data_IF_498427719472
#
_entry.id   IF_498427719472
#
_cell.length_a   1.000
_cell.length_b   1.000
_cell.length_c   1.000
_cell.angle_alpha   90.00
_cell.angle_beta   90.00
_cell.angle_gamma   90.00
#
_symmetry.space_group_name_H-M   'P 1'
#
loop_
_entity.id
_entity.type
_entity.pdbx_description
1 polymer ?
#
# COMPACT_ATOMS: atom_id res chain seq x y z
N UNK A 1 44.78 -0.91 46.71
CA UNK A 1 44.05 -0.31 46.38
C UNK A 1 43.97 0.60 44.85
N UNK A 2 43.33 -0.68 43.80
CA UNK A 2 43.86 -0.35 42.27
C UNK A 2 42.71 0.56 41.53
N UNK A 3 43.21 2.14 41.19
CA UNK A 3 42.44 2.54 40.18
C UNK A 3 42.18 1.47 38.71
N UNK A 4 40.91 1.42 38.20
CA UNK A 4 40.69 1.21 36.96
C UNK A 4 39.93 2.24 36.20
N UNK A 5 40.28 2.92 35.21
CA UNK A 5 39.54 3.74 34.39
C UNK A 5 39.09 3.12 33.09
N UNK A 6 38.02 3.42 32.23
CA UNK A 6 37.59 2.87 30.97
C UNK A 6 36.77 1.87 31.74
N UNK A 7 35.44 1.87 30.63
CA UNK A 7 35.39 2.30 28.74
C UNK A 7 33.65 2.34 28.81
N UNK A 8 33.28 3.06 28.06
CA UNK A 8 33.24 3.74 26.63
C UNK A 8 31.63 3.93 26.33
N UNK A 9 31.68 5.07 25.42
CA UNK A 9 30.34 5.18 24.66
C UNK A 9 29.77 3.93 24.29
N UNK A 10 28.46 4.24 24.05
CA UNK A 10 27.90 3.13 23.42
C UNK A 10 27.29 4.15 22.06
N UNK A 11 28.00 4.14 20.99
CA UNK A 11 28.06 4.14 19.96
C UNK A 11 27.29 3.18 18.85
N UNK A 12 26.13 4.11 18.28
CA UNK A 12 25.01 3.19 17.54
C UNK A 12 25.46 2.48 16.71
N UNK A 13 25.11 1.36 16.98
CA UNK A 13 25.39 0.46 15.75
C UNK A 13 24.35 0.51 14.31
N UNK A 14 24.46 1.15 13.48
CA UNK A 14 23.36 0.98 12.20
C UNK A 14 24.25 0.23 11.49
N UNK A 15 23.97 -1.39 11.25
CA UNK A 15 24.29 -2.00 9.82
C UNK A 15 23.35 -1.75 8.91
N UNK A 16 23.77 -1.02 8.16
CA UNK A 16 23.28 -0.50 6.76
C UNK A 16 24.06 -1.97 6.07
N UNK A 17 22.98 -2.57 5.60
CA UNK A 17 23.44 -3.34 4.38
C UNK A 17 23.48 -2.65 3.06
N UNK A 18 24.53 -1.99 2.63
CA UNK A 18 24.41 -1.52 1.15
C UNK A 18 24.87 -2.71 0.26
N UNK A 19 23.55 -3.32 -0.32
CA UNK A 19 24.21 -4.05 -2.00
C UNK A 19 24.50 -3.38 -2.67
N UNK A 20 25.62 -3.06 -3.71
CA UNK A 20 25.64 -2.15 -4.75
C UNK A 20 25.39 -3.80 -5.94
N UNK A 21 24.31 -3.20 -6.76
CA UNK A 21 24.21 -4.48 -7.95
C UNK A 21 24.38 -3.25 -9.09
N UNK A 22 25.66 -3.75 -9.53
CA UNK A 22 26.34 -3.37 -11.05
C UNK A 22 25.42 -4.56 -11.94
N UNK A 23 24.68 -3.96 -12.82
CA UNK A 23 24.61 -4.74 -14.58
C UNK A 23 23.57 -4.02 -14.59
N UNK A 24 23.43 -3.31 -16.22
CA UNK A 24 22.76 -2.87 -17.10
C UNK A 24 21.28 -3.94 -17.75
N UNK A 25 20.29 -3.54 -17.45
CA UNK A 25 19.33 -4.54 -18.43
C UNK A 25 17.97 -4.02 -18.01
N UNK A 26 17.18 -3.06 -18.31
CA UNK A 26 15.92 -2.12 -18.28
C UNK A 26 15.35 -1.85 -16.90
N UNK A 27 15.04 -0.65 -16.45
CA UNK A 27 14.95 -0.33 -15.23
C UNK A 27 13.73 -0.94 -15.02
N UNK A 28 13.83 -1.85 -14.05
CA UNK A 28 12.81 -2.89 -13.90
C UNK A 28 11.78 -2.58 -12.75
N UNK A 29 10.58 -2.70 -12.69
CA UNK A 29 9.42 -2.07 -11.45
C UNK A 29 10.52 -2.68 -10.51
N UNK A 30 10.66 -1.59 -9.10
CA UNK A 30 11.05 -1.36 -8.09
C UNK A 30 9.85 -2.20 -7.34
N UNK A 31 9.96 -2.43 -5.92
CA UNK A 31 9.51 -3.38 -5.26
C UNK A 31 9.71 -2.31 -3.65
N UNK A 32 8.68 -1.27 -3.62
CA UNK A 32 8.33 -0.17 -2.42
C UNK A 32 7.61 -0.48 -1.69
N UNK A 33 7.70 0.26 -0.39
CA UNK A 33 6.42 -0.28 0.69
C UNK A 33 6.16 1.55 0.99
N UNK A 34 5.06 1.79 1.08
CA UNK A 34 4.55 2.67 1.87
C UNK A 34 4.62 3.11 3.23
N UNK A 35 5.84 4.43 3.84
CA UNK A 35 5.54 5.19 4.66
C UNK A 35 4.76 6.16 4.59
N UNK A 36 4.22 6.80 4.11
CA UNK A 36 3.37 8.04 4.34
C UNK A 36 4.52 9.29 5.03
N UNK A 37 3.63 10.44 5.42
CA UNK A 37 4.51 11.44 5.70
C UNK A 37 3.66 12.12 6.70
N UNK A 38 2.21 11.55 7.69
CA UNK A 38 1.33 12.10 8.34
C UNK A 38 1.00 13.73 8.40
N UNK A 39 1.08 13.60 6.73
CA UNK A 39 0.38 15.61 6.67
C UNK A 39 -0.28 15.57 5.22
N UNK A 40 -0.11 15.70 4.25
CA UNK A 40 -0.58 15.38 3.22
C UNK A 40 -0.77 13.82 2.32
N UNK A 41 0.31 12.81 2.91
CA UNK A 41 0.61 11.18 2.64
C UNK A 41 -0.02 11.21 1.13
N UNK A 42 0.87 11.74 0.02
CA UNK A 42 0.56 12.25 -1.13
C UNK A 42 0.92 10.81 -1.30
N UNK A 43 0.39 9.96 -2.56
CA UNK A 43 1.15 8.99 -3.38
C UNK A 43 0.74 9.75 -4.79
N UNK A 44 2.18 10.02 -5.45
CA UNK A 44 2.88 10.73 -6.65
C UNK A 44 3.74 10.25 -6.74
N UNK A 45 4.81 10.82 -8.34
CA UNK A 45 6.11 10.69 -8.69
C UNK A 45 6.88 11.77 -8.21
N UNK A 46 6.21 12.73 -7.01
CA UNK A 46 7.30 13.57 -6.61
C UNK A 46 7.52 13.68 -5.51
N UNK A 47 6.74 13.08 -4.55
CA UNK A 47 6.91 13.22 -3.15
C UNK A 47 7.34 11.40 -2.29
N UNK A 48 8.66 11.50 -1.61
CA UNK A 48 9.11 10.79 -1.10
C UNK A 48 8.83 10.47 0.07
N UNK A 49 7.19 9.28 -0.20
CA UNK A 49 6.86 8.98 0.74
C UNK A 49 6.67 7.44 0.87
N UNK A 50 7.86 6.45 -0.17
CA UNK A 50 8.36 5.17 0.24
C UNK A 50 9.21 4.73 0.63
N UNK A 51 9.53 3.64 1.19
CA UNK A 51 10.88 3.17 2.12
C UNK A 51 11.57 4.36 2.97
N UNK A 52 10.73 4.29 3.97
CA UNK A 52 10.98 5.24 5.32
C UNK A 52 10.75 6.66 4.82
N UNK A 53 10.31 7.04 3.79
CA UNK A 53 10.28 8.23 3.11
C UNK A 53 11.62 8.53 2.62
N UNK A 54 12.13 7.37 2.28
CA UNK A 54 13.34 7.94 1.23
C UNK A 54 13.22 7.34 -0.40
N UNK A 55 11.70 7.31 -0.74
CA UNK A 55 11.77 7.38 -2.64
C UNK A 55 11.03 7.49 -2.65
N UNK A 56 10.35 7.59 -3.89
CA UNK A 56 9.69 8.11 -5.16
C UNK A 56 9.00 7.09 -5.48
N UNK A 57 8.20 7.06 -5.79
CA UNK A 57 6.93 6.31 -6.82
C UNK A 57 7.36 6.48 -7.90
N UNK A 58 7.16 5.32 -8.83
CA UNK A 58 7.58 5.29 -10.44
C UNK A 58 6.54 4.74 -11.07
N UNK A 59 6.42 4.76 -11.99
CA UNK A 59 4.94 4.01 -13.00
C UNK A 59 5.68 2.34 -13.04
N UNK A 60 5.16 1.36 -13.01
CA UNK A 60 5.32 0.27 -13.13
C UNK A 60 5.74 -0.30 -11.51
N UNK A 61 6.28 0.52 -10.77
CA UNK A 61 6.42 -0.16 -9.33
C UNK A 61 5.62 -1.14 -8.65
N UNK A 62 5.83 -1.87 -8.37
CA UNK A 62 4.77 -3.09 -7.39
C UNK A 62 5.17 -2.58 -5.90
N UNK A 63 3.96 -1.96 -5.65
CA UNK A 63 4.06 -0.90 -4.54
C UNK A 63 3.16 -1.89 -3.02
N UNK A 64 3.56 -2.24 -1.71
CA UNK A 64 2.99 -2.21 -0.96
C UNK A 64 2.72 -1.61 0.02
N UNK A 65 1.83 -1.51 1.02
CA UNK A 65 0.61 -1.04 2.16
C UNK A 65 0.39 -1.88 2.85
N UNK A 66 1.08 -2.35 4.27
CA UNK A 66 1.47 -2.54 5.22
C UNK A 66 1.46 -1.99 6.53
N UNK A 67 1.29 -2.64 8.04
CA UNK A 67 1.80 -2.08 9.28
C UNK A 67 2.66 -0.95 9.89
N UNK A 68 3.54 -0.87 8.89
CA UNK A 68 4.68 0.26 8.83
C UNK A 68 4.30 1.65 8.48
N UNK A 69 3.02 1.77 7.44
CA UNK A 69 2.85 2.96 6.57
C UNK A 69 1.46 3.73 7.54
N UNK A 70 1.87 4.86 7.44
CA UNK A 70 0.85 6.33 7.44
C UNK A 70 -0.85 5.95 7.10
N UNK A 71 -1.64 5.64 7.74
CA UNK A 71 -3.17 5.96 7.61
C UNK A 71 -3.77 6.64 7.92
N UNK A 72 -3.04 7.61 8.21
CA UNK A 72 -4.04 8.93 8.89
C UNK A 72 -2.86 10.39 8.39
N UNK A 73 -3.46 10.77 7.84
CA UNK A 73 -4.65 11.39 6.95
C UNK A 73 -4.57 10.30 5.84
N UNK A 74 -5.64 10.14 4.78
CA UNK A 74 -5.66 9.03 4.06
C UNK A 74 -4.63 9.28 3.00
N UNK A 75 -4.26 8.05 2.13
CA UNK A 75 -3.51 7.75 1.05
C UNK A 75 -3.47 8.75 0.33
N UNK A 76 -3.02 9.89 -0.54
CA UNK A 76 -3.62 10.42 -1.02
C UNK A 76 -3.10 10.45 -3.16
N UNK A 77 -4.17 9.80 -3.58
CA UNK A 77 -3.69 9.96 -4.49
C UNK A 77 -3.89 11.50 -5.49
N UNK A 78 -2.83 11.85 -5.77
CA UNK A 78 -2.81 13.22 -6.32
C UNK A 78 -3.08 13.24 -7.86
N UNK A 79 -2.92 12.16 -8.65
CA UNK A 79 -2.55 12.21 -10.13
C UNK A 79 -2.95 10.50 -10.84
N UNK A 80 -3.04 10.58 -11.82
CA UNK A 80 -3.29 9.08 -12.11
C UNK A 80 -1.85 8.78 -11.91
N UNK A 81 -2.10 7.00 -12.14
CA UNK A 81 -0.68 6.00 -11.58
C UNK A 81 -1.44 5.16 -11.80
N UNK A 82 0.12 4.33 -12.37
CA UNK A 82 -0.12 2.85 -12.97
C UNK A 82 0.79 2.13 -12.51
N UNK A 83 0.73 1.40 -10.96
CA UNK A 83 1.98 0.53 -10.69
C UNK A 83 2.17 -0.52 -11.59
N UNK A 84 2.75 -1.20 -10.85
CA UNK A 84 3.07 -2.90 -11.78
C UNK A 84 2.02 -3.52 -11.03
N UNK A 85 2.14 -3.43 -9.46
CA UNK A 85 0.82 -3.83 -8.63
C UNK A 85 0.32 -3.25 -7.32
N UNK A 86 -0.85 -3.63 -6.84
CA UNK A 86 -0.92 -2.80 -5.29
C UNK A 86 -1.08 -3.90 -4.50
N UNK A 87 -0.42 -4.21 -3.39
CA UNK A 87 -0.52 -5.10 -2.15
C UNK A 87 -1.17 -4.37 -1.25
N UNK A 88 -2.42 -4.85 -0.49
CA UNK A 88 -2.16 -4.20 1.01
C UNK A 88 -2.69 -5.36 1.73
N UNK A 89 -1.63 -4.93 2.90
CA UNK A 89 -1.05 -6.07 3.59
C UNK A 89 -1.25 -6.10 4.99
N UNK A 90 -2.81 -4.77 5.08
CA UNK A 90 -2.60 -4.29 6.94
C UNK A 90 -3.58 -5.42 7.94
N UNK A 91 -2.67 -5.40 8.72
CA UNK A 91 -3.21 -6.57 9.97
C UNK A 91 -4.02 -5.02 10.86
N UNK A 92 -5.12 -5.25 11.22
CA UNK A 92 -6.02 -4.48 12.71
C UNK A 92 -6.11 -5.70 13.62
N UNK A 93 -6.27 -5.81 14.47
CA UNK A 93 -6.58 -6.35 16.01
C UNK A 93 -6.34 -5.41 17.04
N UNK A 94 -7.32 -5.80 18.11
CA UNK A 94 -8.05 -5.24 19.37
C UNK A 94 -7.41 -3.88 19.97
N UNK A 95 -6.01 -3.86 19.76
CA UNK A 95 -5.44 -2.47 20.14
C UNK A 95 -5.22 -1.55 18.90
N UNK A 96 -4.58 -1.90 17.64
CA UNK A 96 -4.11 -1.18 16.63
C UNK A 96 -5.25 -1.26 15.49
N UNK A 97 -5.70 -0.19 15.07
CA UNK A 97 -6.60 -0.06 13.75
C UNK A 97 -5.52 0.29 12.91
N UNK A 98 -5.43 -0.58 11.54
CA UNK A 98 -4.55 -0.05 10.52
C UNK A 98 -5.36 -0.12 9.75
N UNK A 99 -6.61 0.13 9.32
CA UNK A 99 -7.39 0.73 8.06
C UNK A 99 -6.84 1.75 6.98
N UNK A 100 -6.37 0.88 5.92
CA UNK A 100 -6.29 2.04 4.94
C UNK A 100 -7.41 2.97 4.01
N UNK A 101 -7.28 3.84 3.70
CA UNK A 101 -8.09 4.78 3.01
C UNK A 101 -7.36 5.01 1.76
N UNK A 102 -7.66 5.15 0.33
CA UNK A 102 -7.31 5.64 -0.72
C UNK A 102 -8.06 6.88 -1.13
N UNK A 103 -7.88 7.63 -1.48
CA UNK A 103 -8.34 9.31 -1.51
C UNK A 103 -7.73 9.81 -2.79
N UNK A 104 -8.18 11.40 -2.73
CA UNK A 104 -7.83 12.16 -3.52
C UNK A 104 -8.44 12.10 -4.68
N UNK A 105 -7.60 13.30 -5.74
CA UNK A 105 -8.17 13.64 -7.06
C UNK A 105 -7.88 12.47 -8.22
N UNK A 106 -7.16 11.71 -7.86
CA UNK A 106 -6.20 10.84 -8.49
C UNK A 106 -6.80 9.62 -8.50
N UNK A 107 -6.64 8.43 -9.65
CA UNK A 107 -6.90 7.59 -9.89
C UNK A 107 -5.72 6.24 -10.15
N UNK A 108 -6.13 4.50 -9.86
CA UNK A 108 -5.32 4.03 -10.24
C UNK A 108 -5.77 3.39 -12.13
N UNK A 109 -4.61 3.04 -12.67
CA UNK A 109 -4.89 3.16 -14.16
C UNK A 109 -4.19 1.83 -14.60
N UNK A 110 -4.00 1.89 -15.58
CA UNK A 110 -3.37 0.68 -16.71
C UNK A 110 -3.50 -1.05 -16.03
N UNK A 111 -2.39 -1.69 -16.55
CA UNK A 111 -2.47 -2.96 -15.88
C UNK A 111 -2.36 -3.13 -14.49
N UNK A 112 -2.54 -2.16 -13.22
CA UNK A 112 -2.23 -3.12 -12.31
C UNK A 112 -3.67 -3.75 -11.73
N UNK A 113 -3.07 -4.92 -10.68
CA UNK A 113 -4.17 -5.33 -9.88
C UNK A 113 -4.12 -5.01 -8.28
N UNK A 114 -4.92 -5.01 -7.88
CA UNK A 114 -5.15 -5.22 -6.26
C UNK A 114 -4.67 -6.10 -5.80
N UNK A 115 -4.15 -6.34 -4.62
CA UNK A 115 -4.46 -7.85 -3.57
C UNK A 115 -4.42 -7.67 -2.29
N UNK A 116 -5.51 -7.63 -1.47
CA UNK A 116 -5.81 -7.30 -0.32
C UNK A 116 -5.53 -8.81 0.55
N UNK A 117 -4.87 -8.88 1.59
CA UNK A 117 -4.91 -9.60 2.31
C UNK A 117 -4.58 -8.75 3.98
N UNK A 118 -4.58 -9.75 4.82
CA UNK A 118 -3.93 -8.95 6.34
C UNK A 118 -5.88 -9.20 6.71
N UNK A 119 -5.54 -8.61 8.06
CA UNK A 119 -7.36 -8.46 8.98
C UNK A 119 -7.98 -7.38 8.40
N UNK A 120 -7.29 -6.06 8.28
CA UNK A 120 -7.73 -5.21 8.31
C UNK A 120 -8.76 -4.35 7.05
N UNK A 121 -8.92 -2.93 7.07
CA UNK A 121 -9.98 -3.09 6.26
C UNK A 121 -9.12 -1.95 5.45
N UNK A 122 -9.58 -2.24 3.54
CA UNK A 122 -9.32 -1.11 2.61
C UNK A 122 -10.52 0.02 1.94
N UNK A 123 -9.86 0.94 2.49
CA UNK A 123 -11.48 1.66 1.57
C UNK A 123 -10.83 2.51 0.36
N UNK A 124 -11.91 2.26 -0.73
CA UNK A 124 -11.23 2.72 -1.77
C UNK A 124 -12.25 3.69 -2.15
N UNK A 125 -12.32 5.54 -2.09
CA UNK A 125 -13.11 5.99 -2.48
C UNK A 125 -12.46 6.88 -3.80
N UNK A 126 -11.46 6.50 -4.65
CA UNK A 126 -11.06 6.50 -6.00
C UNK A 126 -11.93 6.62 -6.91
N UNK A 127 -12.12 6.67 -7.98
CA UNK A 127 -12.50 6.63 -9.17
C UNK A 127 -11.79 5.93 -10.32
N UNK A 128 -11.12 4.62 -10.51
CA UNK A 128 -10.46 3.59 -10.97
C UNK A 128 -10.75 3.37 -12.00
N UNK A 129 -9.53 3.21 -12.92
CA UNK A 129 -9.80 2.24 -14.30
C UNK A 129 -8.56 1.32 -15.31
N UNK A 130 -8.42 0.93 -13.85
CA UNK A 130 -7.20 -0.32 -14.11
C UNK A 130 -7.89 -1.42 -14.62
N UNK A 131 -7.31 -2.10 -15.35
CA UNK A 131 -8.13 -3.66 -16.00
C UNK A 131 -7.64 -4.72 -15.35
N UNK A 132 -6.28 -4.75 -14.03
CA UNK A 132 -5.65 -6.00 -13.46
C UNK A 132 -6.94 -6.64 -12.53
N UNK A 133 -6.53 -7.68 -11.92
CA UNK A 133 -7.19 -8.68 -10.94
C UNK A 133 -7.40 -7.76 -9.91
N UNK A 134 -8.96 -7.55 -9.31
CA UNK A 134 -8.96 -7.35 -7.46
C UNK A 134 -8.78 -8.72 -6.57
N UNK A 135 -8.19 -9.29 -6.06
CA UNK A 135 -7.98 -10.56 -5.50
C UNK A 135 -8.31 -9.80 -3.84
N UNK A 136 -9.45 -10.51 -3.40
CA UNK A 136 -9.67 -9.88 -1.59
C UNK A 136 -9.68 -11.40 -0.98
N UNK A 137 -8.28 -11.81 -0.59
CA UNK A 137 -8.00 -12.89 -0.04
C UNK A 137 -8.03 -12.81 2.06
N UNK A 138 -8.22 -11.62 2.29
CA UNK A 138 -8.32 -11.31 3.47
C UNK A 138 -8.78 -10.37 4.28
N UNK A 139 -9.53 -9.91 5.36
CA UNK A 139 -9.83 -8.52 5.58
C UNK A 139 -10.97 -8.19 5.27
N UNK A 140 -11.42 -6.77 4.83
CA UNK A 140 -12.53 -6.60 4.32
C UNK A 140 -11.80 -5.41 3.02
N UNK A 141 -12.62 -5.04 1.66
CA UNK A 141 -12.55 -4.10 1.05
C UNK A 141 -14.30 -3.27 1.30
N UNK A 142 -13.86 -1.92 1.52
CA UNK A 142 -15.09 -0.88 1.17
C UNK A 142 -15.14 -0.47 0.18
N UNK A 143 -16.05 -0.37 -1.01
CA UNK A 143 -15.79 0.88 -1.97
C UNK A 143 -16.83 1.56 -1.22
N UNK A 144 -15.78 3.06 -1.91
CA UNK A 144 -16.66 4.65 -1.14
C UNK A 144 -16.87 4.66 -2.80
N UNK A 145 -16.46 4.42 -3.66
CA UNK A 145 -16.89 4.45 -5.23
C UNK A 145 -17.53 3.94 -5.82
N UNK A 146 -18.39 4.11 -6.82
CA UNK A 146 -19.21 3.00 -7.68
C UNK A 146 -17.74 2.46 -9.05
N UNK A 147 -16.71 3.31 -9.33
CA UNK A 147 -15.51 2.71 -9.93
C UNK A 147 -14.11 2.22 -9.37
N UNK A 148 -14.53 2.26 -7.70
CA UNK A 148 -13.82 2.03 -6.87
C UNK A 148 -12.69 0.71 -7.51
N UNK A 149 -13.12 -0.35 -8.07
CA UNK A 149 -12.70 -1.90 -8.19
C UNK A 149 -12.01 -1.73 -10.46
N UNK A 150 -12.02 -0.25 -10.57
CA UNK A 150 -11.35 -0.16 -11.96
C UNK A 150 -12.28 -0.70 -13.12
N UNK A 151 -11.88 -1.73 -14.01
CA UNK A 151 -12.66 -1.94 -15.62
C UNK A 151 -13.08 -3.46 -15.05
N UNK A 152 -14.03 -3.83 -15.54
CA UNK A 152 -14.10 -5.00 -15.48
C UNK A 152 -13.62 -6.65 -15.70
N UNK A 153 -12.50 -5.89 -16.93
CA UNK A 153 -11.40 -6.61 -17.92
C UNK A 153 -10.81 -7.96 -16.73
N UNK A 154 -10.36 -7.41 -15.77
CA UNK A 154 -9.68 -8.38 -14.71
C UNK A 154 -10.30 -9.34 -13.94
N UNK A 155 -11.36 -8.34 -13.56
CA UNK A 155 -12.54 -9.00 -12.34
C UNK A 155 -12.27 -8.96 -10.88
N UNK A 156 -13.25 -9.40 -9.94
CA UNK A 156 -12.82 -9.59 -8.73
C UNK A 156 -12.80 -10.48 -8.59
N UNK A 157 -11.93 -11.64 -7.46
CA UNK A 157 -12.06 -12.66 -6.91
C UNK A 157 -12.12 -12.70 -5.50
N UNK A 158 -12.85 -13.42 -4.25
CA UNK A 158 -12.95 -13.08 -2.93
C UNK A 158 -12.63 -14.61 -2.71
N UNK A 159 -11.45 -14.47 -2.30
CA UNK A 159 -11.15 -15.94 -1.53
C UNK A 159 -10.87 -16.02 -0.15
N UNK A 160 -11.12 -14.92 0.93
CA UNK A 160 -11.24 -15.02 1.99
C UNK A 160 -11.25 -13.94 3.19
N UNK A 161 -11.24 -12.85 2.15
CA UNK A 161 -12.35 -11.37 3.06
C UNK A 161 -14.15 -10.92 2.18
N UNK A 162 -14.38 -10.59 3.11
CA UNK A 162 -15.13 -9.52 2.54
C UNK A 162 -15.39 -8.22 1.79
N UNK A 163 -16.31 -8.34 1.12
CA UNK A 163 -16.49 -7.07 -0.01
C UNK A 163 -17.97 -6.47 0.56
N UNK A 164 -17.68 -4.50 1.01
CA UNK A 164 -18.40 -3.90 1.33
C UNK A 164 -19.17 -2.94 0.29
N UNK A 165 -19.97 -2.73 -0.06
CA UNK A 165 -20.75 -1.73 -1.08
C UNK A 165 -21.44 -0.94 -0.46
N UNK A 166 -21.80 0.75 -0.82
CA UNK A 166 -22.55 1.29 -0.21
C UNK A 166 -23.95 1.21 -0.93
N UNK A 167 -24.78 0.49 0.01
CA UNK A 167 -26.15 0.64 -0.34
C UNK A 167 -26.66 -0.76 -0.77
N UNK A 168 -25.66 -1.86 -0.76
CA UNK A 168 -26.26 -3.50 -1.18
C UNK A 168 -25.71 -4.30 -0.01
N UNK A 169 -26.83 -4.86 0.47
CA UNK A 169 -26.82 -6.71 0.97
C UNK A 169 -25.80 -7.44 0.17
N UNK A 170 -24.79 -8.06 0.78
CA UNK A 170 -24.16 -8.54 0.15
C UNK A 170 -24.82 -10.30 -0.06
N UNK A 171 -25.20 -10.42 -0.75
CA UNK A 171 -25.75 -11.83 -1.25
C UNK A 171 -24.72 -12.72 -1.55
N UNK A 172 -24.37 -13.48 -0.59
CA UNK A 172 -23.17 -14.13 -0.84
C UNK A 172 -23.94 -15.96 -1.12
N UNK A 173 -25.53 -16.36 -1.43
CA UNK A 173 -25.93 -17.46 -1.09
C UNK A 173 -27.12 -17.73 -2.50
N UNK A 174 -26.92 -16.59 -3.29
CA UNK A 174 -28.13 -16.85 -4.84
C UNK A 174 -29.36 -17.25 -4.47
N UNK A 175 -30.44 -16.38 -3.53
CA UNK A 175 -31.60 -17.21 -3.32
C UNK A 175 -32.62 -16.11 -4.02
#
# INVERSE_FOLDING_TARGET
>A
MRLRLGCLNLLAVVLTWSILALAGGNAGAAAITWTGDDNDNLWDTASPNWEDGLSNYTDGDDVTFDNAGSVSPAVNLSTALSPGSVTVNNFSDDLEVHDYVFSGTGSLTGGTGITKTGTGMLTINTANTFDGVVNINGGAVRLGNAAALGSTVGGTVVNGGTMLSPGGTLDMFGA
#
